data_IF_416805985721
#
_entry.id   IF_416805985721
#
_cell.length_a   1.000
_cell.length_b   1.000
_cell.length_c   1.000
_cell.angle_alpha   90.00
_cell.angle_beta   90.00
_cell.angle_gamma   90.00
#
_symmetry.space_group_name_H-M   'P 1'
#
loop_
_entity.id
_entity.type
_entity.pdbx_description
1 polymer ?
#
# COMPACT_ATOMS: atom_id res chain seq x y z
N UNK A 1 15.91 29.66 11.23
CA UNK A 1 14.71 28.60 10.28
C UNK A 1 15.24 28.20 9.57
N UNK A 2 15.35 26.49 9.63
CA UNK A 2 16.06 25.84 8.52
C UNK A 2 14.74 25.69 7.28
N UNK A 3 14.93 26.63 6.37
CA UNK A 3 14.09 26.03 4.56
C UNK A 3 13.91 24.69 4.16
N UNK A 4 15.37 24.14 4.70
CA UNK A 4 15.69 23.14 4.00
C UNK A 4 14.20 21.81 3.58
N UNK A 5 13.12 21.91 4.57
CA UNK A 5 12.36 20.74 4.16
C UNK A 5 11.37 21.40 2.85
N UNK A 6 11.28 22.68 2.25
CA UNK A 6 10.80 23.26 1.59
C UNK A 6 11.51 22.47 0.42
N UNK A 7 12.74 22.88 -0.08
CA UNK A 7 13.86 22.36 -0.65
C UNK A 7 13.56 20.28 -0.73
N UNK A 8 13.08 19.70 -0.03
CA UNK A 8 12.92 18.53 -0.01
C UNK A 8 11.92 18.08 -0.57
N UNK A 9 10.31 19.12 -0.07
CA UNK A 9 9.16 19.03 -0.69
C UNK A 9 9.21 19.25 -2.34
N UNK A 10 10.34 20.26 -2.79
CA UNK A 10 10.20 20.70 -3.98
C UNK A 10 10.81 19.56 -4.69
N UNK A 11 12.04 19.46 -4.52
CA UNK A 11 12.48 17.43 -4.89
C UNK A 11 11.41 16.34 -5.09
N UNK A 12 11.01 16.41 -3.86
CA UNK A 12 10.02 14.98 -3.97
C UNK A 12 9.01 15.53 -4.68
N UNK A 13 8.32 16.29 -5.48
CA UNK A 13 7.28 16.63 -6.26
C UNK A 13 7.34 16.44 -7.33
N UNK A 14 8.62 17.34 -7.67
CA UNK A 14 9.41 17.22 -9.21
C UNK A 14 9.56 15.53 -9.39
N UNK A 15 10.18 14.88 -8.72
CA UNK A 15 10.61 13.53 -8.81
C UNK A 15 9.69 12.34 -9.03
N UNK A 16 8.75 12.75 -8.26
CA UNK A 16 7.37 11.71 -8.11
C UNK A 16 6.17 12.26 -9.36
N UNK A 17 6.72 13.80 -9.56
CA UNK A 17 5.31 13.52 -11.00
C UNK A 17 6.17 13.45 -12.43
N UNK A 18 7.56 13.41 -12.39
CA UNK A 18 8.51 13.09 -13.26
C UNK A 18 8.27 11.42 -13.66
N UNK A 19 8.72 10.86 -12.42
CA UNK A 19 8.75 9.23 -12.57
C UNK A 19 6.75 8.89 -12.53
N UNK A 20 6.19 9.50 -12.14
CA UNK A 20 4.67 9.34 -12.39
C UNK A 20 4.16 9.90 -13.74
N UNK A 21 4.78 10.75 -14.87
CA UNK A 21 4.94 10.67 -16.28
C UNK A 21 5.43 9.47 -17.15
N UNK A 22 6.64 9.37 -16.64
CA UNK A 22 7.27 7.78 -17.15
C UNK A 22 6.37 6.56 -17.00
N UNK A 23 5.76 6.41 -15.57
CA UNK A 23 5.03 5.29 -15.67
C UNK A 23 3.77 4.65 -16.26
N UNK A 24 3.40 6.09 -16.80
CA UNK A 24 2.44 6.16 -17.83
C UNK A 24 2.35 6.00 -19.41
N UNK A 25 3.93 6.11 -19.25
CA UNK A 25 4.42 5.70 -20.76
C UNK A 25 4.92 4.49 -21.04
N UNK A 26 4.75 3.61 -19.62
CA UNK A 26 4.79 2.13 -19.93
C UNK A 26 3.25 1.52 -19.26
N UNK A 27 2.27 2.52 -19.43
CA UNK A 27 1.08 1.88 -19.06
C UNK A 27 0.97 1.53 -17.77
N UNK A 28 1.70 1.71 -16.62
CA UNK A 28 1.59 1.73 -15.30
C UNK A 28 1.11 2.58 -14.67
N UNK A 29 0.40 2.84 -13.81
CA UNK A 29 -0.31 3.53 -12.83
C UNK A 29 0.77 4.48 -12.32
N UNK A 30 0.19 5.70 -11.91
CA UNK A 30 1.89 6.78 -11.75
C UNK A 30 2.03 6.88 -10.17
N UNK A 31 1.35 6.10 -9.53
CA UNK A 31 1.94 5.95 -7.67
C UNK A 31 2.81 4.79 -7.77
N UNK A 32 3.11 3.81 -8.95
CA UNK A 32 4.47 2.98 -9.56
C UNK A 32 5.24 4.06 -9.37
N UNK A 33 5.29 5.27 -10.18
CA UNK A 33 6.42 5.64 -10.47
C UNK A 33 6.86 6.67 -9.39
N UNK A 34 5.58 6.86 -8.86
CA UNK A 34 5.92 7.55 -7.21
C UNK A 34 6.89 7.15 -6.00
N UNK A 35 6.47 5.37 -6.76
CA UNK A 35 7.14 4.39 -5.34
C UNK A 35 8.64 4.44 -5.41
N UNK A 36 9.15 4.79 -7.40
CA UNK A 36 10.26 4.06 -7.51
C UNK A 36 11.06 5.94 -7.60
N UNK A 37 10.30 6.59 -7.41
CA UNK A 37 11.07 8.19 -7.00
C UNK A 37 11.01 7.94 -5.21
N UNK A 38 10.39 7.32 -4.67
CA UNK A 38 10.79 7.43 -2.90
C UNK A 38 11.93 6.39 -2.70
N UNK A 39 11.92 5.53 -3.34
CA UNK A 39 13.02 4.74 -3.22
C UNK A 39 14.81 5.11 -3.77
N UNK A 40 14.35 5.76 -5.10
CA UNK A 40 15.76 6.76 -5.69
C UNK A 40 16.10 7.87 -4.40
N UNK A 41 15.12 8.56 -4.11
CA UNK A 41 15.31 9.67 -3.27
C UNK A 41 15.97 9.24 -1.70
N UNK A 42 15.26 8.28 -1.36
CA UNK A 42 15.25 7.86 -0.20
C UNK A 42 16.71 7.23 0.28
N UNK A 43 17.12 6.85 1.36
CA UNK A 43 18.31 6.39 2.09
C UNK A 43 18.76 5.22 1.23
N UNK A 44 18.26 4.31 0.39
CA UNK A 44 18.29 2.95 -0.03
C UNK A 44 19.45 3.36 -1.50
N UNK A 45 19.22 4.81 -2.00
CA UNK A 45 19.74 5.06 -3.20
C UNK A 45 20.73 6.37 -3.00
N UNK A 46 20.08 7.04 -3.78
CA UNK A 46 20.72 8.68 -3.57
C UNK A 46 21.13 9.47 -2.04
N UNK A 47 19.84 8.66 -1.03
CA UNK A 47 19.93 9.44 0.54
C UNK A 47 19.95 11.08 0.52
N UNK A 48 19.28 11.69 -0.93
CA UNK A 48 19.20 12.58 -0.66
C UNK A 48 17.97 13.47 0.60
N UNK A 49 16.56 12.44 0.58
CA UNK A 49 16.14 12.94 1.57
C UNK A 49 15.82 12.13 2.79
N UNK A 50 16.15 12.22 3.71
CA UNK A 50 16.19 11.21 5.20
C UNK A 50 14.90 11.88 5.80
N UNK A 51 14.21 10.82 6.56
CA UNK A 51 13.07 11.04 7.52
C UNK A 51 13.96 11.79 8.53
N UNK A 52 14.83 10.94 8.66
CA UNK A 52 15.05 11.49 10.39
C UNK A 52 15.87 13.00 10.61
N UNK A 53 16.04 13.47 9.31
CA UNK A 53 16.74 14.69 9.54
C UNK A 53 15.30 16.11 8.63
N UNK A 54 14.02 15.67 8.53
CA UNK A 54 13.28 16.22 8.46
C UNK A 54 11.66 15.74 8.96
N UNK A 55 11.09 15.79 10.28
CA UNK A 55 10.31 15.19 10.91
C UNK A 55 8.96 15.59 10.35
N UNK A 56 9.25 17.19 9.80
CA UNK A 56 7.52 17.03 9.36
C UNK A 56 7.51 16.90 7.69
N UNK A 57 7.91 16.40 7.08
CA UNK A 57 8.26 15.44 5.88
C UNK A 57 7.23 13.99 6.33
N UNK A 58 7.34 13.31 7.41
CA UNK A 58 6.66 12.24 8.27
C UNK A 58 4.89 12.79 8.67
N UNK A 59 5.36 13.69 9.25
CA UNK A 59 4.03 13.98 9.68
C UNK A 59 2.86 15.07 8.40
N UNK A 60 3.65 15.27 7.30
CA UNK A 60 3.04 15.40 5.81
C UNK A 60 2.99 14.93 5.43
N UNK A 61 3.24 13.32 5.43
CA UNK A 61 3.06 11.93 4.75
C UNK A 61 1.68 11.49 5.58
N UNK A 62 1.50 11.50 6.57
CA UNK A 62 0.53 11.00 7.17
C UNK A 62 -0.84 11.93 6.99
N UNK A 63 -0.74 13.66 7.00
CA UNK A 63 -1.96 14.06 6.39
C UNK A 63 -2.31 13.96 5.12
N UNK A 64 -1.35 13.84 4.39
CA UNK A 64 -1.67 13.17 2.83
C UNK A 64 -1.97 11.67 2.93
N UNK A 65 -2.12 10.83 3.36
CA UNK A 65 -2.51 9.64 3.84
C UNK A 65 -4.17 9.58 3.91
N UNK A 66 -4.61 11.16 5.04
CA UNK A 66 -5.58 11.05 5.80
C UNK A 66 -6.65 11.72 4.80
N UNK A 67 -5.75 12.56 3.47
CA UNK A 67 -6.53 13.39 2.91
C UNK A 67 -7.34 12.64 1.92
N UNK A 68 -6.54 11.50 1.22
CA UNK A 68 -6.56 10.74 0.41
C UNK A 68 -7.32 9.49 0.67
N UNK A 69 -7.60 9.18 1.92
CA UNK A 69 -8.44 8.11 2.35
C UNK A 69 -9.93 8.92 2.40
N UNK A 70 -10.10 10.48 3.06
CA UNK A 70 -11.37 11.14 3.27
C UNK A 70 -12.11 10.73 1.54
N UNK A 71 -11.33 11.98 0.74
CA UNK A 71 -11.39 11.68 -0.89
C UNK A 71 -12.18 10.28 -1.27
N UNK A 72 -11.38 9.21 -1.36
CA UNK A 72 -11.40 8.28 -1.83
C UNK A 72 -12.92 7.92 -1.03
N UNK A 73 -13.30 7.60 0.70
CA UNK A 73 -14.28 7.64 1.00
C UNK A 73 -15.53 8.58 0.21
N UNK A 74 -15.40 9.97 -0.14
CA UNK A 74 -16.34 10.85 -0.58
C UNK A 74 -16.41 10.44 -2.39
N UNK A 75 -15.87 9.92 -3.06
CA UNK A 75 -16.48 8.95 -4.05
C UNK A 75 -16.70 7.27 -3.95
N UNK A 76 -16.76 6.87 -3.07
CA UNK A 76 -17.08 5.58 -2.65
C UNK A 76 -18.58 5.37 -2.61
N UNK A 77 -19.18 5.04 -3.79
CA UNK A 77 -20.64 4.65 -3.72
C UNK A 77 -21.32 3.40 -2.75
N UNK A 78 -21.86 3.27 -1.45
CA UNK A 78 -22.07 2.36 -0.68
C UNK A 78 -22.67 1.82 -0.87
N UNK A 79 -24.01 2.51 -1.38
CA UNK A 79 -24.97 1.22 -1.94
C UNK A 79 -24.72 0.07 -3.30
N UNK A 80 -23.59 0.78 -4.21
CA UNK A 80 -22.83 -0.28 -4.77
C UNK A 80 -21.96 -1.12 -4.18
N UNK A 81 -21.48 -0.79 -3.40
CA UNK A 81 -20.61 -1.65 -2.49
C UNK A 81 -21.87 -2.43 -1.70
N UNK A 82 -22.37 -2.49 -0.89
CA UNK A 82 -23.66 -3.42 -0.70
C UNK A 82 -23.79 -4.81 -1.41
N UNK A 83 -24.37 -4.00 -2.83
CA UNK A 83 -24.58 -4.60 -3.85
C UNK A 83 -23.51 -6.13 -4.16
N UNK A 84 -22.31 -5.67 -3.89
CA UNK A 84 -21.27 -6.42 -3.94
C UNK A 84 -20.93 -7.39 -3.00
N UNK A 85 -21.36 -7.30 -1.95
CA UNK A 85 -21.01 -7.72 -0.50
C UNK A 85 -20.52 -8.79 -0.60
N UNK A 86 -20.95 -9.83 -1.23
CA UNK A 86 -20.56 -11.21 -1.32
C UNK A 86 -19.14 -11.44 -2.20
N UNK A 87 -19.53 -11.18 -3.03
CA UNK A 87 -18.00 -10.99 -3.78
C UNK A 87 -16.96 -10.44 -3.69
N UNK A 88 -16.80 -9.35 -3.04
CA UNK A 88 -16.02 -8.41 -1.97
C UNK A 88 -15.23 -9.33 -0.57
N UNK A 89 -16.29 -10.17 -0.32
CA UNK A 89 -16.10 -11.30 1.25
C UNK A 89 -15.16 -12.50 0.54
N UNK A 90 -15.89 -13.13 -0.55
CA UNK A 90 -15.13 -14.36 -1.18
C UNK A 90 -13.89 -13.52 -1.70
N UNK A 91 -13.54 -12.44 -2.18
CA UNK A 91 -12.01 -12.00 -2.80
C UNK A 91 -11.29 -11.72 -2.11
N UNK A 92 -12.30 -10.89 -0.36
CA UNK A 92 -11.17 -10.36 1.07
C UNK A 92 -10.30 -12.37 1.06
N UNK A 93 -11.81 -13.32 1.43
CA UNK A 93 -10.87 -14.09 2.07
C UNK A 93 -10.01 -14.94 0.86
N UNK A 94 -10.06 -14.89 -0.08
CA UNK A 94 -9.16 -15.40 -0.95
C UNK A 94 -8.06 -14.50 -1.19
N UNK A 95 -7.88 -13.55 -1.10
CA UNK A 95 -7.06 -12.71 -0.90
C UNK A 95 -5.85 -12.34 0.78
N UNK A 96 -6.57 -12.92 1.60
CA UNK A 96 -5.64 -13.06 2.67
C UNK A 96 -5.37 -14.83 2.97
N UNK A 97 -6.01 -15.78 2.67
CA UNK A 97 -5.72 -17.46 2.39
C UNK A 97 -4.58 -17.46 1.76
N UNK A 98 -4.38 -16.82 0.18
CA UNK A 98 -3.40 -17.07 -0.82
C UNK A 98 -1.98 -16.75 -0.41
N UNK A 99 -1.99 -15.40 0.28
CA UNK A 99 -0.57 -14.92 0.50
C UNK A 99 0.15 -15.61 1.59
N UNK A 100 -1.14 -16.09 2.62
CA UNK A 100 -0.87 -16.34 3.74
C UNK A 100 -0.25 -18.06 3.79
N UNK A 101 -0.82 -18.81 2.92
CA UNK A 101 -0.30 -19.88 2.45
C UNK A 101 1.02 -20.02 1.39
N UNK A 102 0.96 -19.03 0.97
CA UNK A 102 2.08 -19.33 -0.20
C UNK A 102 3.19 -18.19 0.79
N UNK A 103 2.84 -17.24 1.29
CA UNK A 103 4.25 -16.50 2.34
C UNK A 103 4.74 -17.64 3.12
N UNK A 104 3.85 -18.74 3.91
CA UNK A 104 4.30 -19.19 4.81
C UNK A 104 5.11 -20.33 4.34
N UNK A 105 4.62 -21.10 3.62
CA UNK A 105 4.99 -22.05 2.28
C UNK A 105 6.27 -21.68 1.64
N UNK A 106 6.82 -20.57 1.23
CA UNK A 106 7.96 -20.09 0.60
C UNK A 106 8.80 -20.22 2.13
N UNK A 107 8.51 -19.27 3.16
CA UNK A 107 9.38 -19.23 4.10
C UNK A 107 9.83 -20.53 4.68
N UNK A 108 9.26 -21.39 4.70
CA UNK A 108 9.32 -22.78 5.17
C UNK A 108 10.63 -23.72 3.99
N UNK A 109 9.78 -23.27 2.72
CA UNK A 109 10.96 -24.05 1.46
C UNK A 109 12.32 -23.46 1.59
N UNK A 110 12.78 -22.31 2.10
CA UNK A 110 13.82 -21.44 2.33
C UNK A 110 14.24 -21.40 3.47
N UNK A 111 13.83 -21.70 4.46
CA UNK A 111 14.35 -22.09 5.91
C UNK A 111 14.50 -20.88 6.18
N UNK A 112 13.72 -19.72 6.11
CA UNK A 112 14.00 -18.16 6.56
C UNK A 112 13.92 -18.14 8.36
N UNK A 113 13.28 -19.26 8.63
CA UNK A 113 13.58 -19.19 10.25
C UNK A 113 14.80 -19.39 11.39
N UNK A 114 14.61 -18.26 11.92
CA UNK A 114 15.97 -18.20 13.03
C UNK A 114 15.72 -18.87 14.01
N UNK A 115 16.04 -20.09 14.21
CA UNK A 115 16.91 -21.05 15.08
C UNK A 115 17.06 -20.20 16.67
N UNK A 116 17.82 -19.05 16.55
CA UNK A 116 17.81 -18.16 17.86
C UNK A 116 16.59 -17.71 18.40
N UNK A 117 15.58 -17.47 17.19
CA UNK A 117 14.69 -17.34 18.58
C UNK A 117 13.53 -18.65 19.43
N UNK A 118 13.25 -18.03 20.70
CA UNK A 118 12.43 -19.19 21.11
C UNK A 118 11.08 -19.41 20.75
N UNK A 119 10.30 -18.57 19.37
CA UNK A 119 9.46 -18.91 18.70
C UNK A 119 9.52 -20.12 17.85
N UNK A 120 8.57 -21.17 17.86
CA UNK A 120 8.99 -22.82 16.99
C UNK A 120 8.69 -21.64 15.50
N UNK A 121 9.69 -22.30 14.96
CA UNK A 121 10.26 -22.65 13.56
C UNK A 121 8.73 -22.02 12.79
N UNK A 122 7.40 -23.02 12.97
CA UNK A 122 6.66 -23.36 11.98
C UNK A 122 5.96 -21.79 12.33
N UNK A 123 6.03 -21.14 13.45
CA UNK A 123 5.13 -19.89 13.44
C UNK A 123 5.99 -18.93 13.17
N UNK A 124 7.37 -18.66 13.00
CA UNK A 124 8.28 -17.76 11.91
C UNK A 124 7.94 -17.45 10.74
N UNK A 125 7.44 -18.79 9.92
CA UNK A 125 7.02 -19.04 8.50
C UNK A 125 5.62 -18.72 8.16
N UNK A 126 4.60 -18.88 9.45
CA UNK A 126 3.09 -18.68 9.59
C UNK A 126 3.65 -17.02 9.61
N UNK A 127 4.12 -16.59 10.22
CA UNK A 127 4.26 -15.09 10.76
C UNK A 127 4.72 -13.76 9.64
N UNK A 128 5.48 -15.08 8.51
CA UNK A 128 6.12 -14.47 7.17
C UNK A 128 5.35 -14.12 6.09
N UNK A 129 4.29 -15.64 6.22
CA UNK A 129 2.42 -15.31 5.35
C UNK A 129 1.89 -13.95 6.06
N UNK A 130 1.79 -14.12 7.23
CA UNK A 130 0.52 -12.83 7.56
C UNK A 130 1.06 -11.51 7.54
N UNK A 131 2.61 -11.34 7.36
CA UNK A 131 3.24 -10.11 7.41
C UNK A 131 2.23 -9.87 5.40
N UNK A 132 2.72 -10.76 4.35
CA UNK A 132 2.31 -10.76 3.01
C UNK A 132 1.17 -10.59 2.76
N UNK A 133 -0.28 -10.75 3.68
CA UNK A 133 -1.43 -10.45 3.39
C UNK A 133 -1.41 -9.27 3.50
N UNK A 134 -0.83 -8.39 4.17
CA UNK A 134 -0.86 -7.18 4.18
C UNK A 134 -1.32 -6.12 2.75
N UNK A 135 -2.45 -5.47 2.46
CA UNK A 135 -3.06 -5.11 1.20
C UNK A 135 -2.89 -3.83 1.62
N UNK A 136 -2.57 -2.35 0.86
CA UNK A 136 -2.82 -1.03 0.67
C UNK A 136 -3.96 -0.59 0.54
N UNK A 137 -4.69 -0.47 0.93
CA UNK A 137 -5.92 0.48 0.21
C UNK A 137 -6.20 1.71 -0.33
N UNK A 138 -4.86 2.45 -0.40
CA UNK A 138 -4.56 3.55 -0.31
C UNK A 138 -3.99 3.29 -2.26
N UNK A 139 -3.18 2.46 -1.90
CA UNK A 139 -2.68 2.39 -4.03
C UNK A 139 -3.91 1.92 -4.62
N UNK A 140 -4.56 0.96 -4.05
CA UNK A 140 -5.71 0.30 -4.51
C UNK A 140 -6.84 1.01 -4.88
N UNK A 141 -7.24 2.14 -4.24
CA UNK A 141 -7.93 2.96 -4.58
C UNK A 141 -7.70 3.94 -5.74
N UNK A 142 -6.47 4.62 -5.11
CA UNK A 142 -5.57 5.88 -6.60
C UNK A 142 -5.36 4.61 -7.55
N UNK A 143 -4.95 3.82 -7.48
CA UNK A 143 -4.65 3.09 -9.19
C UNK A 143 -6.41 2.66 -9.17
N UNK A 144 -7.75 2.16 -9.30
CA UNK A 144 -8.82 2.14 -9.78
C UNK A 144 -9.15 3.40 -9.93
N UNK A 145 -8.36 4.70 -9.47
CA UNK A 145 -9.06 6.12 -9.79
C UNK A 145 -8.04 6.41 -10.63
N UNK A 146 -7.40 5.85 -11.07
CA UNK A 146 -6.40 6.59 -12.16
C UNK A 146 -6.89 5.64 -13.63
N UNK A 147 -7.35 4.48 -13.13
CA UNK A 147 -7.55 3.61 -14.46
C UNK A 147 -9.04 3.61 -14.63
N UNK A 148 -9.61 4.71 -13.88
CA UNK A 148 -11.30 4.97 -14.39
C UNK A 148 -12.29 3.99 -13.72
N UNK A 149 -11.84 3.41 -13.15
CA UNK A 149 -12.52 1.79 -12.98
C UNK A 149 -12.94 1.97 -11.41
N UNK A 150 -13.03 2.60 -10.56
CA UNK A 150 -13.15 3.01 -9.32
C UNK A 150 -14.83 2.56 -9.06
N UNK A 151 -15.48 3.20 -9.90
CA UNK A 151 -17.07 3.17 -9.84
C UNK A 151 -17.75 2.10 -10.80
N UNK A 152 -16.91 1.21 -11.16
CA UNK A 152 -17.27 -0.42 -11.66
C UNK A 152 -17.89 -1.54 -11.15
N UNK A 153 -18.11 -2.19 -11.09
CA UNK A 153 -18.51 -3.67 -10.53
C UNK A 153 -17.08 -4.11 -10.02
N UNK A 154 -16.54 -4.45 -10.98
CA UNK A 154 -14.87 -4.94 -10.30
C UNK A 154 -14.59 -4.01 -9.47
N UNK A 155 -14.31 -2.99 -10.15
CA UNK A 155 -14.12 -1.85 -9.06
C UNK A 155 -14.45 -1.77 -7.15
N UNK A 156 -15.80 -1.66 -7.18
CA UNK A 156 -16.35 -1.71 -5.84
C UNK A 156 -16.38 -3.17 -5.05
N UNK A 157 -16.32 -4.06 -6.24
CA UNK A 157 -15.28 -5.10 -4.98
C UNK A 157 -14.31 -5.42 -4.74
N UNK A 158 -13.19 -4.88 -5.89
CA UNK A 158 -12.32 -4.85 -4.27
C UNK A 158 -11.95 -3.79 -4.16
N UNK A 159 -12.61 -2.60 -3.92
CA UNK A 159 -12.88 -1.71 -3.06
C UNK A 159 -13.14 -2.53 -1.54
N UNK A 160 -14.38 -2.86 -1.48
CA UNK A 160 -14.94 -3.65 -0.97
C UNK A 160 -14.30 -4.91 -0.26
N UNK A 161 -13.48 -5.37 -0.70
CA UNK A 161 -12.83 -6.40 -0.20
C UNK A 161 -11.73 -5.90 0.57
N UNK A 162 -10.83 -5.07 -0.01
CA UNK A 162 -9.59 -4.21 0.55
C UNK A 162 -9.88 -3.41 2.10
N UNK A 163 -11.68 -3.03 1.91
CA UNK A 163 -11.72 -1.88 3.05
C UNK A 163 -12.25 -3.41 4.29
N UNK A 164 -12.84 -4.44 4.23
CA UNK A 164 -12.70 -5.50 4.96
C UNK A 164 -12.18 -5.91 5.58
N UNK A 165 -10.88 -6.16 4.70
CA UNK A 165 -9.39 -6.82 4.66
C UNK A 165 -8.48 -5.80 5.97
N UNK A 166 -8.98 -4.58 6.21
CA UNK A 166 -8.15 -3.22 6.57
C UNK A 166 -9.40 -3.21 8.64
N UNK A 167 -10.35 -3.33 8.16
CA UNK A 167 -11.47 -3.46 8.89
C UNK A 167 -11.27 -4.06 9.73
N UNK A 168 -10.92 -5.45 9.64
CA UNK A 168 -10.16 -6.64 10.34
C UNK A 168 -8.79 -6.45 11.01
N UNK A 169 -8.23 -5.93 10.52
CA UNK A 169 -6.66 -5.27 11.11
C UNK A 169 -6.91 -4.22 12.46
N UNK A 170 -7.82 -3.39 12.35
CA UNK A 170 -8.04 -2.68 13.04
C UNK A 170 -8.79 -2.96 15.00
N UNK A 171 -9.15 -4.29 14.81
CA UNK A 171 -9.62 -4.74 15.85
C UNK A 171 -8.76 -5.84 16.23
N UNK A 172 -7.73 -6.23 16.50
CA UNK A 172 -6.27 -6.71 16.68
C UNK A 172 -5.21 -6.11 17.29
#
# INVERSE_FOLDING_TARGET
MDYTYLLYIAIILIFTKAFGLLSKVIKLPQVVGALVAGIILGPVCLNLVSLDNAPILSNLSEIGVIVLMFVAGLETDIREMKKCGLASSIIALIGVIVPLVGGAATAFLFGTADPTLSTSTFLQDVFVGVILTATSVSITVETLKELGKLNTRAGNAILGAALIDEDRKSVV
#
